data_IF_295788197238
#
_entry.id   IF_295788197238
#
_cell.length_a   1.000
_cell.length_b   1.000
_cell.length_c   1.000
_cell.angle_alpha   90.00
_cell.angle_beta   90.00
_cell.angle_gamma   90.00
#
_symmetry.space_group_name_H-M   'P 1'
#
loop_
_entity.id
_entity.type
_entity.pdbx_description
1 polymer ?
#
# COMPACT_ATOMS: atom_id res chain seq x y z
N UNK A 1 24.18 -5.74 -14.58
CA UNK A 1 23.63 -5.29 -13.35
C UNK A 1 23.01 -3.91 -13.36
N UNK A 2 21.46 -4.41 -13.15
CA UNK A 2 20.05 -3.65 -13.46
C UNK A 2 18.87 -4.48 -12.93
N UNK A 3 18.19 -4.61 -11.70
CA UNK A 3 16.93 -4.54 -11.86
C UNK A 3 16.26 -3.45 -10.60
N UNK A 4 17.73 -3.22 -9.65
CA UNK A 4 16.87 -2.12 -8.35
C UNK A 4 16.54 -0.45 -8.80
N UNK A 5 17.02 -0.28 -9.65
CA UNK A 5 16.38 1.14 -10.16
C UNK A 5 15.18 1.43 -10.81
N UNK A 6 14.49 0.06 -11.14
CA UNK A 6 13.33 -0.25 -11.65
C UNK A 6 12.25 0.06 -10.70
N UNK A 7 12.41 -1.10 -9.63
CA UNK A 7 12.10 -1.35 -8.53
C UNK A 7 11.37 0.29 -7.52
N UNK A 8 12.32 0.79 -7.46
CA UNK A 8 12.50 2.18 -6.81
C UNK A 8 11.97 3.21 -7.45
N UNK A 9 12.33 3.58 -8.38
CA UNK A 9 11.23 4.34 -9.00
C UNK A 9 9.78 4.23 -9.35
N UNK A 10 9.56 2.80 -9.29
CA UNK A 10 8.56 2.55 -9.65
C UNK A 10 7.40 2.79 -8.08
N UNK A 11 8.36 2.56 -7.06
CA UNK A 11 7.66 2.59 -5.60
C UNK A 11 7.55 4.13 -5.11
N UNK A 12 8.94 5.35 -5.97
CA UNK A 12 7.95 6.88 -5.85
C UNK A 12 6.85 6.77 -6.39
N UNK A 13 6.90 6.61 -7.80
CA UNK A 13 5.58 6.81 -8.55
C UNK A 13 4.45 6.55 -8.13
N UNK A 14 4.39 5.56 -7.42
CA UNK A 14 3.24 5.47 -6.82
C UNK A 14 3.18 6.03 -5.31
N UNK A 15 4.06 6.53 -4.56
CA UNK A 15 3.76 7.39 -3.64
C UNK A 15 3.26 8.73 -3.59
N UNK A 16 3.73 9.22 -4.91
CA UNK A 16 3.28 10.85 -5.51
C UNK A 16 1.94 10.47 -6.23
N UNK A 17 1.44 9.28 -6.50
CA UNK A 17 0.37 9.07 -6.96
C UNK A 17 -1.22 9.04 -6.07
N UNK A 18 -0.19 8.27 -4.92
CA UNK A 18 -1.45 7.99 -3.64
C UNK A 18 -2.45 9.40 -2.80
N UNK A 19 -1.71 10.65 -3.41
CA UNK A 19 -2.93 11.90 -2.64
C UNK A 19 -3.29 12.34 -3.99
N UNK A 20 -3.43 11.76 -5.34
CA UNK A 20 -4.62 11.95 -6.43
C UNK A 20 -5.62 10.93 -6.27
N UNK A 21 -5.58 9.66 -5.81
CA UNK A 21 -6.55 8.43 -5.55
C UNK A 21 -7.99 8.97 -5.21
N UNK A 22 -8.80 8.74 -5.82
CA UNK A 22 -9.71 8.27 -5.19
C UNK A 22 -10.43 7.91 -4.31
N UNK A 23 -10.82 8.38 -3.07
CA UNK A 23 -11.52 7.73 -1.97
C UNK A 23 -11.82 6.50 -1.65
N UNK A 24 -12.51 5.79 -2.67
CA UNK A 24 -12.75 4.16 -3.12
C UNK A 24 -11.44 3.56 -3.18
N UNK A 25 -10.60 4.19 -4.34
CA UNK A 25 -9.22 3.48 -4.64
C UNK A 25 -8.16 3.28 -3.41
N UNK A 26 -8.13 4.24 -2.41
CA UNK A 26 -7.31 4.68 -1.33
C UNK A 26 -7.76 3.66 -0.79
N UNK A 27 -9.03 3.16 0.05
CA UNK A 27 -9.32 2.63 0.92
C UNK A 27 -8.78 0.94 0.63
N UNK A 28 -9.27 0.86 -0.84
CA UNK A 28 -9.00 -0.46 -1.33
C UNK A 28 -7.62 -1.35 -1.60
N UNK A 29 -6.73 0.00 -1.71
CA UNK A 29 -5.37 -0.12 -2.34
C UNK A 29 -4.69 -0.62 -0.54
N UNK A 30 -5.50 0.41 0.31
CA UNK A 30 -5.10 -0.06 1.87
C UNK A 30 -4.90 -1.19 2.26
N UNK A 31 -6.36 -1.72 2.20
CA UNK A 31 -6.57 -3.05 2.68
C UNK A 31 -5.31 -4.32 1.65
N UNK A 32 -5.56 -4.27 0.55
CA UNK A 32 -4.90 -4.48 -0.45
C UNK A 32 -3.58 -4.99 0.00
N UNK A 33 -2.88 -3.71 0.40
CA UNK A 33 -1.07 -4.04 0.17
C UNK A 33 -0.99 -4.59 1.90
N UNK A 34 -1.93 -4.85 2.66
CA UNK A 34 -2.32 -5.53 3.67
C UNK A 34 -2.37 -7.52 3.60
N UNK A 35 -3.12 -6.97 3.06
CA UNK A 35 -4.20 -8.75 3.01
C UNK A 35 -3.46 -9.38 1.57
N UNK A 36 -2.79 -8.94 0.78
CA UNK A 36 -2.57 -9.81 -0.89
C UNK A 36 -1.30 -10.45 -0.76
N UNK A 37 -1.40 -11.92 -0.97
CA UNK A 37 -0.23 -12.14 -1.14
C UNK A 37 1.10 -12.07 -2.11
N UNK A 38 0.61 -11.06 -2.62
CA UNK A 38 2.14 -10.51 -3.55
C UNK A 38 2.60 -9.46 -2.90
N UNK A 39 2.18 -8.67 -1.49
CA UNK A 39 2.87 -7.92 -0.75
C UNK A 39 3.51 -9.05 0.26
N UNK A 40 3.92 -9.58 -0.17
CA UNK A 40 4.29 -11.04 1.47
C UNK A 40 5.45 -11.44 0.94
N UNK A 41 6.37 -11.32 1.83
CA UNK A 41 7.73 -12.24 1.47
C UNK A 41 7.68 -13.46 0.71
N UNK A 42 8.76 -14.26 -0.24
CA UNK A 42 8.18 -14.85 -1.00
C UNK A 42 7.03 -15.18 -1.74
N UNK A 43 5.55 -14.97 -1.72
CA UNK A 43 4.71 -14.60 -1.81
C UNK A 43 4.14 -15.89 -0.69
N UNK A 44 4.40 -15.67 0.59
CA UNK A 44 3.80 -16.51 1.21
C UNK A 44 2.62 -16.49 1.97
N UNK A 45 1.47 -16.52 1.99
CA UNK A 45 0.08 -16.28 2.43
C UNK A 45 0.24 -16.22 4.00
N UNK A 46 1.22 -16.63 4.41
CA UNK A 46 1.43 -16.33 6.01
C UNK A 46 2.57 -15.50 6.55
N UNK A 47 3.64 -15.23 5.43
CA UNK A 47 4.80 -14.58 5.63
C UNK A 47 4.55 -12.91 5.82
N UNK A 48 5.44 -12.47 6.55
CA UNK A 48 4.98 -10.61 6.78
C UNK A 48 5.37 -10.42 5.34
N UNK A 49 4.94 -8.75 5.13
CA UNK A 49 4.80 -7.58 4.25
C UNK A 49 5.83 -7.63 4.13
N UNK A 50 6.12 -7.63 2.88
CA UNK A 50 7.33 -6.82 2.09
C UNK A 50 7.43 -4.89 2.81
N UNK A 51 8.79 -4.56 2.83
CA UNK A 51 9.31 -3.42 3.21
C UNK A 51 8.16 -2.50 2.09
N UNK A 52 8.10 -2.78 0.97
CA UNK A 52 7.83 -1.75 -0.01
C UNK A 52 5.95 -1.94 0.07
N UNK A 53 5.52 -3.04 0.51
CA UNK A 53 4.24 -2.65 0.81
C UNK A 53 3.61 -2.39 2.48
N UNK A 54 4.74 -2.28 3.03
CA UNK A 54 4.63 -1.41 4.52
C UNK A 54 4.75 0.24 3.77
N UNK A 55 5.34 0.42 3.43
CA UNK A 55 5.53 1.78 2.92
C UNK A 55 4.13 2.43 2.02
N UNK A 56 3.64 1.26 1.26
CA UNK A 56 2.64 1.91 0.47
C UNK A 56 1.64 1.98 1.19
N UNK A 57 1.32 0.89 2.19
CA UNK A 57 -0.03 0.56 3.24
C UNK A 57 0.13 1.94 4.07
N UNK A 58 1.24 2.31 4.68
CA UNK A 58 1.27 3.54 5.08
C UNK A 58 1.63 4.98 4.77
N UNK A 59 1.68 5.03 3.66
CA UNK A 59 1.48 6.36 3.32
C UNK A 59 -0.17 6.13 2.57
N UNK A 60 -0.71 5.33 1.62
CA UNK A 60 -2.33 5.19 1.53
C UNK A 60 -2.90 5.67 3.31
N UNK A 61 -3.03 5.06 4.16
CA UNK A 61 -2.80 5.20 5.54
C UNK A 61 -3.27 6.69 6.08
N UNK A 62 -1.47 7.14 5.63
CA UNK A 62 -1.73 8.55 6.33
C UNK A 62 -2.55 9.39 5.41
N UNK A 63 -3.34 9.08 3.88
CA UNK A 63 -3.69 10.69 3.26
C UNK A 63 -4.95 9.81 3.66
N UNK A 64 -5.47 8.50 4.01
CA UNK A 64 -6.93 8.36 4.43
C UNK A 64 -7.28 9.11 5.98
N UNK A 65 -5.99 9.18 7.02
CA UNK A 65 -6.28 10.17 8.26
C UNK A 65 -6.65 11.41 7.50
N UNK A 66 -5.51 11.82 6.62
CA UNK A 66 -6.30 13.46 6.15
C UNK A 66 -7.21 13.74 6.10
N UNK A 67 -7.83 12.80 5.28
CA UNK A 67 -9.25 12.98 4.40
C UNK A 67 -10.45 12.43 4.94
N UNK A 68 -10.17 11.92 6.75
CA UNK A 68 -10.94 11.62 7.61
C UNK A 68 -11.85 10.12 7.05
N UNK A 69 -11.05 8.94 6.49
CA UNK A 69 -11.45 7.52 6.24
C UNK A 69 -10.98 6.75 6.48
N UNK A 70 -10.61 7.08 8.05
CA UNK A 70 -9.81 6.08 8.81
C UNK A 70 -11.03 4.91 9.14
N UNK A 71 -12.44 5.30 9.45
CA UNK A 71 -12.96 4.48 9.80
C UNK A 71 -13.24 3.62 8.62
N UNK A 72 -13.40 3.68 7.12
CA UNK A 72 -13.67 2.46 6.03
C UNK A 72 -12.30 1.88 6.40
N UNK A 73 -11.39 1.82 7.26
CA UNK A 73 -9.75 0.62 6.70
C UNK A 73 -10.45 -0.15 8.13
N UNK A 74 -11.55 0.06 9.12
CA UNK A 74 -11.25 -0.76 10.44
C UNK A 74 -12.54 -1.43 10.43
N UNK A 75 -13.32 -1.17 9.21
CA UNK A 75 -14.45 -1.92 9.22
C UNK A 75 -14.72 -3.37 8.66
N UNK A 76 -13.66 -3.85 8.81
CA UNK A 76 -13.86 -5.71 8.40
C UNK A 76 -12.70 -6.35 9.52
N UNK A 77 -13.38 -6.66 10.71
CA UNK A 77 -12.97 -7.66 11.81
C UNK A 77 -13.96 -9.17 10.88
#
# INVERSE_FOLDING_TARGET
MAPRSSAESELSALLDEIPSWPDAMLVHMHKRFGTSRLFRVHHDPDGPLTQRALTLRAAAFEEMSRRGLEALAEDED
#
